data_IF_969266492989
#
_entry.id   IF_969266492989
#
_cell.length_a   1.000
_cell.length_b   1.000
_cell.length_c   1.000
_cell.angle_alpha   90.00
_cell.angle_beta   90.00
_cell.angle_gamma   90.00
#
_symmetry.space_group_name_H-M   'P 1'
#
loop_
_entity.id
_entity.type
_entity.pdbx_description
1 polymer ?
#
# COMPACT_ATOMS: atom_id res chain seq x y z
N UNK A 1 -10.35 -59.48 -12.85
CA UNK A 1 -10.15 -57.77 -12.15
C UNK A 1 -9.15 -57.66 -13.44
N UNK A 2 -9.56 -56.35 -14.24
CA UNK A 2 -9.50 -55.79 -14.79
C UNK A 2 -8.68 -54.64 -14.73
N UNK A 3 -7.75 -53.91 -14.86
CA UNK A 3 -7.05 -52.65 -14.41
C UNK A 3 -7.40 -51.74 -15.30
N UNK A 4 -8.25 -50.90 -15.34
CA UNK A 4 -7.82 -49.76 -16.50
C UNK A 4 -7.09 -49.26 -16.89
N UNK A 5 -6.59 -49.13 -18.52
CA UNK A 5 -5.45 -48.40 -19.30
C UNK A 5 -5.66 -46.87 -18.83
N UNK A 6 -5.27 -46.28 -18.27
CA UNK A 6 -5.50 -45.21 -18.00
C UNK A 6 -5.00 -44.66 -19.21
N UNK A 7 -5.40 -43.45 -20.03
CA UNK A 7 -5.24 -43.02 -21.67
C UNK A 7 -4.41 -41.98 -21.15
N UNK A 8 -2.95 -42.11 -21.12
CA UNK A 8 -1.72 -41.51 -21.26
C UNK A 8 -1.98 -39.95 -22.21
N UNK A 9 -3.08 -40.26 -23.23
CA UNK A 9 -3.16 -38.83 -23.71
C UNK A 9 -3.98 -37.95 -22.95
N UNK A 10 -4.91 -38.25 -22.41
CA UNK A 10 -5.89 -37.79 -21.56
C UNK A 10 -4.77 -37.30 -20.58
N UNK A 11 -4.25 -38.17 -19.72
CA UNK A 11 -3.23 -37.69 -18.63
C UNK A 11 -2.05 -36.34 -19.01
N UNK A 12 -1.68 -36.39 -20.28
CA UNK A 12 -0.86 -34.83 -20.83
C UNK A 12 -2.13 -33.85 -21.23
N UNK A 13 -2.78 -34.18 -21.64
CA UNK A 13 -3.81 -33.34 -21.77
C UNK A 13 -4.27 -32.33 -20.75
N UNK A 14 -4.27 -32.95 -19.65
CA UNK A 14 -5.00 -32.42 -17.79
C UNK A 14 -3.98 -31.79 -16.94
N UNK A 15 -2.56 -32.42 -17.55
CA UNK A 15 -1.44 -31.86 -17.12
C UNK A 15 -1.22 -30.47 -17.76
N UNK A 16 -1.17 -30.69 -19.29
CA UNK A 16 -1.10 -29.54 -20.09
C UNK A 16 -1.85 -28.44 -19.51
N UNK A 17 -3.02 -28.62 -19.48
CA UNK A 17 -4.19 -27.73 -19.18
C UNK A 17 -3.91 -26.90 -17.48
N UNK A 18 -3.27 -28.16 -16.46
CA UNK A 18 -3.10 -27.39 -15.46
C UNK A 18 -2.21 -26.48 -15.04
N UNK A 19 -0.89 -27.25 -16.14
CA UNK A 19 0.14 -25.89 -16.20
C UNK A 19 -0.22 -24.71 -17.14
N UNK A 20 -1.22 -24.71 -18.29
CA UNK A 20 -1.41 -23.55 -18.74
C UNK A 20 -2.56 -22.60 -17.77
N UNK A 21 -3.43 -23.20 -16.65
CA UNK A 21 -4.22 -22.32 -15.68
C UNK A 21 -2.75 -22.10 -14.80
N UNK A 22 -1.55 -22.62 -14.05
CA UNK A 22 -1.28 -21.90 -13.38
C UNK A 22 -0.17 -21.15 -13.70
N UNK A 23 -0.07 -20.43 -15.28
CA UNK A 23 0.19 -19.69 -16.11
C UNK A 23 -0.20 -18.56 -15.61
N UNK A 24 -1.84 -18.96 -15.72
CA UNK A 24 -2.74 -17.57 -15.79
C UNK A 24 -2.72 -16.64 -14.52
N UNK A 25 -1.55 -16.42 -13.67
CA UNK A 25 -2.38 -16.18 -12.44
C UNK A 25 -0.94 -14.72 -11.91
N UNK A 26 -0.47 -14.14 -12.92
CA UNK A 26 -0.73 -12.77 -12.55
C UNK A 26 -1.23 -11.66 -13.59
N UNK A 27 -2.33 -11.16 -12.13
CA UNK A 27 -3.08 -10.03 -13.00
C UNK A 27 -2.05 -8.60 -13.41
N UNK A 28 -1.58 -8.60 -14.69
CA UNK A 28 -1.35 -7.35 -15.19
C UNK A 28 -2.30 -6.31 -14.74
N UNK A 29 -2.09 -5.21 -14.05
CA UNK A 29 -2.51 -4.14 -14.08
C UNK A 29 -2.18 -3.16 -14.49
N UNK A 30 -3.63 -3.14 -15.73
CA UNK A 30 -3.41 -1.77 -16.47
C UNK A 30 -2.63 -0.66 -16.01
N UNK A 31 -1.58 -0.31 -16.17
CA UNK A 31 -1.21 1.25 -15.62
C UNK A 31 -2.04 2.34 -15.83
N UNK A 32 -2.29 3.03 -15.15
CA UNK A 32 -2.67 4.82 -15.48
C UNK A 32 -2.02 5.69 -15.31
N UNK A 33 -2.76 6.90 -15.87
CA UNK A 33 -2.02 8.31 -15.58
C UNK A 33 -1.91 8.29 -14.17
N UNK A 34 -1.10 9.21 -13.67
CA UNK A 34 -1.29 9.65 -12.16
C UNK A 34 -2.32 10.77 -12.12
N UNK A 35 -3.13 10.61 -10.88
CA UNK A 35 -4.24 11.17 -10.53
C UNK A 35 -4.21 11.45 -9.42
N UNK A 36 -5.30 12.75 -8.91
CA UNK A 36 -5.65 13.15 -7.60
C UNK A 36 -5.79 11.68 -6.80
N UNK A 37 -5.35 11.63 -5.95
CA UNK A 37 -5.67 10.40 -4.67
C UNK A 37 -7.11 10.55 -4.05
N UNK A 38 -7.54 11.60 -3.75
CA UNK A 38 -8.65 12.09 -3.21
C UNK A 38 -8.44 11.95 -1.40
N UNK A 39 -7.30 11.58 -1.33
CA UNK A 39 -7.15 11.37 0.04
C UNK A 39 -6.91 12.40 1.09
N UNK A 40 -6.15 13.32 0.54
CA UNK A 40 -5.56 14.84 1.41
C UNK A 40 -3.81 14.30 1.39
N UNK A 41 -3.62 15.26 2.52
CA UNK A 41 -1.59 15.22 2.18
C UNK A 41 -1.32 14.17 3.21
N UNK A 42 -0.17 13.98 3.09
CA UNK A 42 0.31 13.30 3.66
C UNK A 42 2.52 14.03 4.07
N UNK A 43 3.11 14.52 4.86
CA UNK A 43 4.03 15.01 4.71
C UNK A 43 4.89 14.51 6.22
N UNK A 44 6.08 14.47 6.40
CA UNK A 44 6.78 14.33 7.52
C UNK A 44 8.14 13.39 7.30
N UNK A 45 8.56 12.52 8.27
CA UNK A 45 9.63 12.01 7.94
C UNK A 45 11.22 12.17 8.23
N UNK A 46 10.88 12.75 9.56
CA UNK A 46 11.71 12.67 10.57
C UNK A 46 11.80 11.72 11.24
N UNK A 47 13.07 10.94 11.52
CA UNK A 47 13.28 9.73 11.96
C UNK A 47 14.75 9.46 12.69
N UNK A 48 14.52 8.22 13.29
CA UNK A 48 15.61 7.70 13.99
C UNK A 48 15.43 6.40 14.11
N UNK A 49 16.84 5.35 14.14
CA UNK A 49 17.24 4.16 14.60
C UNK A 49 16.90 4.04 16.03
N UNK A 50 15.49 3.02 16.23
CA UNK A 50 14.84 2.68 17.08
C UNK A 50 15.74 2.24 18.59
N UNK A 51 17.02 2.26 18.48
CA UNK A 51 18.11 2.00 19.67
C UNK A 51 18.74 3.36 19.71
N UNK A 52 18.69 4.38 18.87
CA UNK A 52 19.21 5.78 19.35
C UNK A 52 18.44 7.21 19.74
N UNK A 53 18.55 7.49 20.81
CA UNK A 53 18.28 9.14 21.43
C UNK A 53 18.01 9.49 20.21
N UNK A 54 17.01 10.47 19.71
CA UNK A 54 17.33 11.54 18.42
C UNK A 54 16.09 12.65 19.29
N UNK A 55 16.75 13.80 18.69
CA UNK A 55 16.56 15.13 18.43
C UNK A 55 16.25 15.86 16.93
N UNK A 56 15.20 16.53 16.44
CA UNK A 56 14.99 16.47 15.01
C UNK A 56 14.49 18.11 15.12
N UNK A 57 14.69 19.24 14.24
CA UNK A 57 13.95 20.21 14.38
C UNK A 57 14.46 20.79 12.98
N UNK A 58 12.76 20.36 12.29
CA UNK A 58 13.44 20.35 10.47
C UNK A 58 11.75 21.63 10.31
N UNK A 59 12.83 22.30 9.32
CA UNK A 59 11.68 23.37 8.22
C UNK A 59 11.01 23.03 7.63
N UNK A 60 9.65 22.41 7.45
CA UNK A 60 8.48 21.71 6.75
C UNK A 60 8.38 21.73 4.88
N UNK A 61 9.16 23.07 5.04
CA UNK A 61 9.49 23.02 3.73
C UNK A 61 10.42 22.39 2.75
N UNK A 62 11.52 22.16 3.75
CA UNK A 62 13.09 21.18 3.02
C UNK A 62 12.98 19.93 3.63
N UNK A 63 11.47 19.54 4.38
CA UNK A 63 10.90 17.51 4.14
C UNK A 63 11.38 17.53 2.76
N UNK A 64 11.66 16.12 2.35
CA UNK A 64 11.47 15.59 1.19
C UNK A 64 9.66 15.00 0.94
N UNK A 65 9.97 14.87 -0.35
CA UNK A 65 8.68 14.12 -0.52
C UNK A 65 8.56 12.71 0.19
N UNK A 66 7.04 12.10 0.73
CA UNK A 66 6.53 10.87 1.00
C UNK A 66 6.40 10.04 -0.29
N UNK A 67 6.74 9.00 -0.50
CA UNK A 67 6.70 8.60 -1.66
C UNK A 67 6.18 6.64 -0.81
N UNK A 68 4.62 6.18 -0.84
CA UNK A 68 4.33 5.07 -0.06
C UNK A 68 3.68 4.17 -1.56
N UNK A 69 4.72 3.24 -1.22
CA UNK A 69 5.00 2.35 -2.76
C UNK A 69 4.29 1.01 -2.07
N UNK A 70 2.91 0.89 -2.62
CA UNK A 70 2.30 -0.47 -2.61
C UNK A 70 2.93 -1.30 -3.24
N UNK A 71 3.76 -2.60 -2.76
CA UNK A 71 4.48 -3.30 -3.49
C UNK A 71 4.00 -5.00 -3.30
N UNK A 72 4.65 -6.22 -3.87
CA UNK A 72 4.77 -7.46 -3.00
C UNK A 72 5.84 -8.12 -3.25
N UNK A 73 6.57 -9.01 -3.12
CA UNK A 73 7.69 -10.02 -2.88
C UNK A 73 7.52 -10.65 -4.59
N UNK A 74 6.59 -11.41 -4.90
CA UNK A 74 6.03 -11.78 -5.97
C UNK A 74 6.21 -10.96 -7.03
N UNK A 75 6.04 -9.41 -7.12
CA UNK A 75 5.11 -8.35 -7.85
C UNK A 75 6.64 -8.26 -9.01
N UNK A 76 6.77 -8.97 -9.90
CA UNK A 76 7.83 -8.54 -11.07
C UNK A 76 7.73 -7.03 -11.41
N UNK A 77 6.86 -6.24 -11.89
CA UNK A 77 6.45 -4.70 -12.38
C UNK A 77 7.12 -3.74 -10.86
N UNK A 78 6.86 -4.52 -9.56
CA UNK A 78 7.18 -3.60 -8.26
C UNK A 78 8.95 -3.05 -8.46
N UNK A 79 9.68 -3.89 -9.00
CA UNK A 79 11.15 -3.93 -9.37
C UNK A 79 11.34 -2.54 -9.63
N UNK A 80 10.83 -2.43 -10.97
CA UNK A 80 10.67 -1.25 -11.83
C UNK A 80 10.45 -0.29 -11.40
N UNK A 81 9.15 -0.26 -10.57
CA UNK A 81 8.69 0.82 -9.66
C UNK A 81 9.57 1.55 -8.81
N UNK A 82 10.19 0.18 -7.77
CA UNK A 82 11.05 0.48 -6.41
C UNK A 82 12.18 1.30 -7.18
N UNK A 83 13.11 0.87 -7.94
CA UNK A 83 13.97 1.16 -9.13
C UNK A 83 13.66 2.92 -9.26
N UNK A 84 13.23 3.09 -9.93
CA UNK A 84 13.07 4.19 -10.17
C UNK A 84 12.71 5.56 -9.01
N UNK A 85 12.44 4.66 -8.10
CA UNK A 85 11.87 5.48 -6.72
C UNK A 85 13.38 5.80 -5.86
N UNK A 86 13.93 4.66 -5.95
CA UNK A 86 15.69 4.46 -5.48
C UNK A 86 16.31 5.53 -6.06
N UNK A 87 16.27 5.74 -7.53
CA UNK A 87 17.23 6.48 -7.90
C UNK A 87 16.83 8.61 -7.20
N UNK A 88 15.14 8.48 -7.11
CA UNK A 88 15.26 9.76 -6.59
C UNK A 88 15.51 9.98 -4.70
N UNK A 89 15.40 9.12 -4.24
CA UNK A 89 15.39 8.56 -2.88
C UNK A 89 17.22 9.21 -2.86
N UNK A 90 18.02 8.12 -3.43
CA UNK A 90 19.52 8.44 -3.86
C UNK A 90 20.01 10.19 -3.95
N UNK A 91 19.13 10.72 -4.54
CA UNK A 91 19.07 12.15 -4.64
C UNK A 91 18.45 13.09 -3.60
N UNK A 92 18.25 12.91 -2.51
CA UNK A 92 17.54 13.20 -1.48
C UNK A 92 16.23 13.94 -1.84
N UNK A 93 15.56 13.83 -2.94
CA UNK A 93 14.32 14.34 -3.41
C UNK A 93 13.21 14.00 -2.79
N UNK A 94 13.01 12.47 -2.55
CA UNK A 94 11.84 11.72 -1.78
C UNK A 94 12.70 10.95 -0.67
N UNK A 95 11.80 10.31 0.25
CA UNK A 95 12.12 8.96 0.94
C UNK A 95 11.03 7.90 0.36
N UNK A 96 10.96 6.97 0.21
CA UNK A 96 10.19 6.14 -0.12
C UNK A 96 10.16 4.95 1.55
N UNK A 97 9.01 4.40 1.45
CA UNK A 97 8.27 3.20 2.13
C UNK A 97 7.46 2.03 1.84
N UNK A 98 7.99 1.20 1.48
CA UNK A 98 7.27 0.09 1.30
C UNK A 98 6.08 -0.38 1.68
N UNK A 99 4.93 -0.64 1.21
CA UNK A 99 3.56 -0.96 1.58
C UNK A 99 3.13 -2.19 1.21
N UNK A 100 4.00 -3.59 1.56
CA UNK A 100 3.80 -4.86 1.26
C UNK A 100 2.11 -5.25 1.45
N UNK A 101 1.41 -5.76 0.78
CA UNK A 101 0.33 -6.40 0.47
C UNK A 101 0.30 -7.34 1.73
N UNK A 102 -0.95 -7.30 2.52
CA UNK A 102 -1.51 -8.27 3.38
C UNK A 102 -2.06 -9.75 2.75
N UNK A 103 -2.47 -10.94 3.51
CA UNK A 103 -3.04 -12.10 3.38
C UNK A 103 -2.42 -12.18 1.98
N UNK A 104 -1.45 -12.44 1.40
CA UNK A 104 -0.67 -13.34 0.78
C UNK A 104 -0.08 -14.14 1.45
N UNK A 105 0.11 -15.59 0.69
CA UNK A 105 0.69 -16.64 1.25
C UNK A 105 2.42 -16.46 0.51
N UNK A 106 2.64 -15.48 -0.63
CA UNK A 106 4.07 -15.06 -1.17
C UNK A 106 4.81 -14.15 -0.26
N UNK A 107 3.95 -13.46 -0.17
CA UNK A 107 4.39 -12.08 0.71
C UNK A 107 4.28 -12.13 2.29
N UNK A 108 5.69 -12.36 2.91
CA UNK A 108 5.24 -12.16 4.43
C UNK A 108 5.96 -10.68 5.33
N UNK A 109 6.02 -9.27 4.58
CA UNK A 109 6.45 -8.39 5.07
C UNK A 109 4.88 -7.64 5.62
N UNK A 110 3.75 -7.79 4.84
CA UNK A 110 2.37 -7.33 5.13
C UNK A 110 1.70 -7.15 6.10
N UNK A 111 0.83 -5.94 7.04
CA UNK A 111 0.23 -6.91 8.45
C UNK A 111 -0.88 -6.13 7.82
N UNK A 112 -2.23 -6.58 8.63
CA UNK A 112 -3.57 -6.10 8.69
C UNK A 112 -3.75 -4.22 9.48
N UNK A 113 -2.65 -4.41 9.66
CA UNK A 113 -2.49 -2.35 9.75
C UNK A 113 -2.35 -1.52 8.82
N UNK A 114 -1.06 -2.37 7.93
CA UNK A 114 -0.12 -1.10 7.08
C UNK A 114 -1.16 -1.50 5.51
N UNK A 115 -1.68 -2.88 5.47
CA UNK A 115 -2.98 -2.74 4.03
C UNK A 115 -4.05 -1.93 4.43
N UNK A 116 -4.64 -2.23 5.70
CA UNK A 116 -6.27 -1.07 6.34
C UNK A 116 -5.28 0.17 5.99
N UNK A 117 -4.23 0.99 6.37
CA UNK A 117 -3.71 2.16 6.40
C UNK A 117 -3.68 2.84 4.42
N UNK A 118 -3.26 1.59 4.16
CA UNK A 118 -3.50 2.10 2.35
C UNK A 118 -4.49 2.08 1.84
N UNK A 119 -5.30 0.95 2.26
CA UNK A 119 -6.87 0.50 1.70
C UNK A 119 -7.64 2.06 1.91
N UNK A 120 -8.00 2.41 3.30
CA UNK A 120 -8.56 3.13 3.72
C UNK A 120 -8.19 4.61 2.40
N UNK A 121 -6.68 4.90 2.37
CA UNK A 121 -6.47 6.50 1.88
C UNK A 121 -6.29 6.49 0.74
N UNK A 122 -6.38 5.37 -0.27
CA UNK A 122 -6.08 4.85 -1.15
C UNK A 122 -7.22 3.86 -2.48
N UNK A 123 -7.99 3.34 -1.58
CA UNK A 123 -8.24 1.84 -2.16
C UNK A 123 -7.26 1.17 -2.91
N UNK A 124 -7.57 -0.03 -2.23
CA UNK A 124 -6.31 -0.78 -2.72
C UNK A 124 -6.44 -1.50 -4.06
N UNK A 125 -5.64 -1.62 -5.35
CA UNK A 125 -5.97 -2.63 -6.59
C UNK A 125 -4.70 -3.61 -6.12
N UNK A 126 -4.59 -4.28 -7.35
CA UNK A 126 -3.08 -5.33 -7.13
C UNK A 126 -1.83 -4.21 -7.43
N UNK A 127 -0.82 -4.12 -6.70
CA UNK A 127 0.46 -3.46 -6.64
C UNK A 127 1.23 -3.71 -8.48
N UNK A 128 1.84 -2.43 -8.91
CA UNK A 128 2.55 -1.48 -7.95
C UNK A 128 1.19 -0.24 -8.20
N UNK A 129 1.30 0.14 -6.92
CA UNK A 129 0.54 1.94 -6.59
C UNK A 129 1.47 2.31 -5.62
N UNK A 130 2.01 3.72 -6.58
CA UNK A 130 2.74 4.74 -5.60
C UNK A 130 2.09 5.75 -5.32
N UNK A 131 1.81 6.74 -4.53
CA UNK A 131 1.34 7.48 -3.91
C UNK A 131 2.31 8.63 -3.46
N UNK A 132 2.51 9.94 -4.11
CA UNK A 132 3.26 10.67 -3.61
C UNK A 132 2.53 11.84 -2.56
N UNK A 133 2.85 12.48 -1.66
CA UNK A 133 2.64 13.16 -0.68
C UNK A 133 1.46 13.04 -0.19
N UNK A 134 0.84 11.65 -0.25
CA UNK A 134 -1.07 11.12 -0.39
C UNK A 134 -2.02 11.91 -1.31
N UNK A 135 -1.28 12.79 -2.55
CA UNK A 135 -2.34 13.72 -2.89
C UNK A 135 -2.10 13.43 -4.42
N UNK A 136 -1.18 12.50 -5.15
CA UNK A 136 -0.98 11.64 -6.69
C UNK A 136 -0.58 10.29 -6.37
N UNK A 137 -1.74 9.46 -6.80
CA UNK A 137 -1.00 8.66 -7.23
C UNK A 137 -1.12 7.85 -8.69
N UNK A 138 -0.20 7.31 -8.62
CA UNK A 138 0.06 6.58 -10.31
C UNK A 138 -0.26 4.83 -9.46
N UNK A 139 -0.20 4.09 -10.85
CA UNK A 139 -1.28 2.75 -10.98
C UNK A 139 -0.41 1.98 -12.01
N UNK A 140 0.70 1.25 -11.48
CA UNK A 140 1.28 0.73 -12.54
C UNK A 140 2.68 0.53 -12.76
N UNK A 141 3.37 -0.14 -13.53
CA UNK A 141 4.88 0.64 -13.86
C UNK A 141 4.94 1.04 -15.58
N UNK A 142 4.21 1.43 -16.18
CA UNK A 142 4.24 2.22 -17.09
C UNK A 142 4.11 3.71 -17.32
N UNK A 143 5.53 4.24 -17.78
CA UNK A 143 5.34 5.65 -17.83
C UNK A 143 4.56 6.41 -18.54
N UNK A 144 4.18 7.65 -18.02
CA UNK A 144 3.08 8.45 -18.73
C UNK A 144 4.17 9.50 -19.94
N UNK A 145 5.18 9.92 -18.95
CA UNK A 145 6.25 10.54 -20.09
C UNK A 145 7.60 9.66 -20.30
N UNK A 146 8.45 10.21 -20.49
CA UNK A 146 9.54 9.63 -20.85
C UNK A 146 10.25 8.69 -19.89
N UNK A 147 10.12 8.37 -18.97
CA UNK A 147 10.76 7.35 -17.82
C UNK A 147 9.68 7.36 -16.60
N UNK A 148 9.35 6.58 -15.71
CA UNK A 148 9.12 6.31 -13.82
C UNK A 148 9.50 7.37 -13.51
N UNK A 149 10.87 7.45 -13.56
CA UNK A 149 11.73 8.31 -13.00
C UNK A 149 11.20 9.80 -12.81
N UNK A 150 11.18 10.17 -14.28
CA UNK A 150 10.44 11.84 -14.97
C UNK A 150 9.07 11.99 -14.20
N UNK A 151 8.28 10.58 -14.01
CA UNK A 151 6.73 10.99 -13.79
C UNK A 151 6.57 11.15 -12.00
N UNK A 152 7.73 10.10 -11.12
CA UNK A 152 7.91 10.20 -9.92
C UNK A 152 8.40 11.77 -9.27
N UNK A 153 9.49 12.39 -10.30
CA UNK A 153 10.13 13.61 -10.13
C UNK A 153 9.30 14.41 -9.81
N UNK A 154 7.83 14.66 -11.23
CA UNK A 154 7.02 15.68 -11.53
C UNK A 154 5.99 15.69 -10.05
N UNK A 155 5.19 13.98 -10.02
CA UNK A 155 5.12 14.23 -8.50
C UNK A 155 5.45 14.07 -7.36
N UNK A 156 6.73 14.41 -7.10
CA UNK A 156 7.84 14.65 -5.80
C UNK A 156 7.37 16.25 -5.76
N UNK A 157 7.73 16.68 -6.99
CA UNK A 157 7.55 18.47 -6.60
C UNK A 157 6.57 19.14 -6.41
N UNK A 158 5.08 18.78 -6.66
CA UNK A 158 3.89 19.02 -6.33
C UNK A 158 3.95 19.80 -4.89
N UNK A 159 4.26 21.22 -4.75
CA UNK A 159 4.04 21.82 -3.05
C UNK A 159 2.74 21.82 -2.61
N UNK A 160 3.15 20.76 -1.56
CA UNK A 160 1.99 21.06 -0.34
C UNK A 160 2.13 21.95 0.07
N UNK A 161 2.48 22.95 -0.08
CA UNK A 161 2.30 24.82 0.13
C UNK A 161 2.72 24.91 1.75
N UNK A 162 3.18 23.62 2.43
CA UNK A 162 3.19 23.41 3.89
C UNK A 162 4.54 24.52 4.32
N UNK A 163 4.27 25.42 5.27
CA UNK A 163 5.43 26.45 6.01
C UNK A 163 5.20 25.77 7.26
N UNK A 164 6.32 26.48 8.20
CA UNK A 164 6.43 26.46 9.62
C UNK A 164 7.60 25.49 9.45
N UNK A 165 7.27 24.48 11.07
CA UNK A 165 8.54 23.88 11.78
C UNK A 165 8.33 22.57 12.27
N UNK A 166 8.72 21.12 12.37
CA UNK A 166 8.31 20.49 13.09
C UNK A 166 9.38 20.29 13.71
N UNK A 167 9.17 19.46 15.04
CA UNK A 167 10.33 19.16 16.06
C UNK A 167 9.98 17.71 16.49
N UNK A 168 10.88 16.85 16.13
CA UNK A 168 10.59 15.07 16.75
C UNK A 168 11.65 14.90 17.74
N UNK A 169 11.38 14.17 18.77
CA UNK A 169 12.13 13.46 19.70
C UNK A 169 12.00 11.94 20.18
N UNK A 170 12.74 10.85 19.52
CA UNK A 170 12.99 9.59 20.51
C UNK A 170 13.68 9.49 21.25
N UNK A 171 13.32 8.70 22.47
CA UNK A 171 13.70 7.96 23.22
C UNK A 171 13.21 6.64 23.86
N UNK A 172 14.54 6.25 23.27
CA UNK A 172 14.51 3.97 23.84
C UNK A 172 14.28 4.14 24.90
N UNK A 173 13.26 2.73 25.36
CA UNK A 173 13.01 2.59 26.61
C UNK A 173 12.87 1.09 26.96
N UNK A 174 13.68 0.36 27.43
CA UNK A 174 14.11 -0.92 27.42
C UNK A 174 14.33 -1.75 25.86
N UNK A 175 13.90 -2.94 25.78
CA UNK A 175 14.76 -3.46 23.96
C UNK A 175 13.81 -3.24 23.22
N UNK A 176 12.29 -3.05 23.23
CA UNK A 176 11.23 -2.75 22.51
C UNK A 176 10.05 -2.34 22.44
N UNK A 177 10.39 -1.23 23.17
CA UNK A 177 9.45 0.31 23.46
C UNK A 177 10.41 1.50 23.59
N UNK A 178 9.79 2.71 23.30
CA UNK A 178 10.61 4.00 23.25
C UNK A 178 8.79 5.21 23.68
N UNK A 179 9.86 6.73 23.95
CA UNK A 179 8.87 7.42 24.15
C UNK A 179 8.84 8.37 22.75
N UNK A 180 8.45 8.57 21.51
CA UNK A 180 8.33 9.76 21.03
C UNK A 180 7.29 10.91 21.37
N UNK A 181 8.14 12.43 21.19
CA UNK A 181 7.26 13.24 21.10
C UNK A 181 7.49 14.23 19.94
N UNK A 182 6.31 15.21 20.03
CA UNK A 182 6.40 16.10 18.12
C UNK A 182 6.13 17.34 18.98
N UNK A 183 6.56 18.01 17.92
CA UNK A 183 5.44 19.36 17.70
C UNK A 183 5.65 20.06 16.17
N UNK A 184 4.81 20.26 15.84
CA UNK A 184 4.11 21.30 14.68
C UNK A 184 3.44 22.68 14.47
N UNK A 185 4.74 23.51 14.39
CA UNK A 185 3.91 24.57 14.13
C UNK A 185 3.59 25.05 12.56
N UNK A 186 2.38 24.97 12.20
CA UNK A 186 2.18 25.17 10.66
C UNK A 186 0.48 26.12 11.18
N UNK A 187 0.49 26.40 9.74
CA UNK A 187 -0.59 27.11 9.88
C UNK A 187 -1.88 25.63 8.94
N UNK A 188 -3.11 25.97 9.90
CA UNK A 188 -3.75 24.55 9.35
C UNK A 188 -4.63 25.27 8.79
N UNK A 189 -5.32 26.35 8.18
CA UNK A 189 -6.05 26.76 8.44
C UNK A 189 -6.58 26.91 6.25
N UNK A 190 -5.16 26.64 5.54
CA UNK A 190 -5.45 25.67 4.48
C UNK A 190 -6.09 24.51 4.18
N UNK A 191 -5.79 23.81 4.87
CA UNK A 191 -6.93 22.56 4.59
C UNK A 191 -8.03 22.25 5.84
N UNK A 192 -8.64 23.50 6.44
CA UNK A 192 -9.82 23.39 6.07
C UNK A 192 -10.47 22.20 5.33
N UNK A 193 -11.17 21.24 5.99
CA UNK A 193 -12.15 19.84 5.81
C UNK A 193 -11.56 18.96 6.15
N UNK A 194 -10.17 19.01 6.50
CA UNK A 194 -9.59 17.61 6.65
C UNK A 194 -9.24 17.20 7.96
N UNK A 195 -9.00 16.69 8.72
CA UNK A 195 -8.90 15.75 10.03
C UNK A 195 -7.27 15.73 10.00
N UNK A 196 -6.72 16.15 10.73
CA UNK A 196 -4.98 15.78 10.90
C UNK A 196 -5.16 14.68 12.01
N UNK A 197 -4.27 13.49 11.99
CA UNK A 197 -3.81 12.77 12.49
C UNK A 197 -1.98 12.49 12.22
N UNK A 198 -1.36 12.99 13.82
CA UNK A 198 0.18 12.43 14.00
C UNK A 198 -0.06 10.75 14.02
N UNK A 199 1.31 10.26 13.07
CA UNK A 199 1.84 8.84 13.48
C UNK A 199 3.10 8.77 13.26
N UNK A 200 3.03 7.58 14.44
CA UNK A 200 4.86 6.89 13.92
C UNK A 200 4.53 5.95 13.23
N UNK A 201 5.36 5.29 12.25
CA UNK A 201 5.51 4.22 11.33
C UNK A 201 6.98 3.67 11.66
N UNK A 202 7.02 2.72 12.26
CA UNK A 202 7.96 1.80 12.55
C UNK A 202 8.09 0.83 10.60
N UNK A 203 9.81 1.25 10.63
CA UNK A 203 9.69 0.97 9.62
C UNK A 203 11.92 -0.06 9.37
N UNK A 204 11.36 -0.99 8.50
CA UNK A 204 12.87 -1.89 8.66
C UNK A 204 13.46 -1.67 7.57
N UNK A 205 14.92 -0.88 7.56
CA UNK A 205 15.11 -0.42 6.89
C UNK A 205 15.93 -1.65 5.30
N UNK A 206 15.94 -2.69 5.71
CA UNK A 206 16.14 -3.96 4.96
C UNK A 206 15.80 -5.28 6.16
N UNK A 207 14.93 -6.33 4.94
CA UNK A 207 15.13 -7.27 5.09
C UNK A 207 15.11 -8.59 4.10
N UNK A 208 15.81 -9.78 4.70
CA UNK A 208 15.97 -10.46 3.02
C UNK A 208 14.91 -11.90 2.79
N UNK A 209 14.61 -12.27 2.10
CA UNK A 209 13.83 -12.78 1.34
C UNK A 209 13.71 -13.70 0.46
N UNK A 210 14.73 -14.71 0.27
CA UNK A 210 14.95 -15.48 -0.87
C UNK A 210 14.02 -16.26 -1.46
N UNK A 211 12.73 -16.32 -0.84
CA UNK A 211 11.78 -16.71 -1.62
C UNK A 211 10.84 -16.25 -2.43
N UNK A 212 11.15 -14.58 -2.59
CA UNK A 212 10.42 -13.72 -3.00
C UNK A 212 10.15 -14.38 -4.54
N UNK A 213 9.42 -14.49 -5.07
CA UNK A 213 9.47 -14.48 -7.20
C UNK A 213 9.94 -13.31 -8.07
N UNK A 214 10.39 -12.22 -7.34
CA UNK A 214 10.17 -10.92 -8.21
C UNK A 214 11.73 -11.04 -8.38
N UNK A 215 12.66 -11.34 -7.04
CA UNK A 215 14.39 -11.88 -7.43
C UNK A 215 14.89 -10.85 -6.79
N UNK A 216 14.63 -10.45 -5.95
CA UNK A 216 15.17 -8.61 -5.09
C UNK A 216 16.17 -9.45 -4.09
N UNK A 217 15.29 -10.56 -3.79
CA UNK A 217 16.15 -11.61 -2.74
C UNK A 217 16.26 -10.27 -1.19
N UNK A 218 16.60 -9.02 -1.31
CA UNK A 218 16.55 -7.76 -0.59
C UNK A 218 15.43 -6.85 -0.09
N UNK A 219 14.74 -6.24 0.57
CA UNK A 219 13.78 -5.68 0.42
C UNK A 219 13.82 -4.47 1.64
N UNK A 220 13.90 -3.56 1.02
CA UNK A 220 14.34 -2.34 1.58
C UNK A 220 13.24 -1.28 2.55
N UNK A 221 13.12 -1.10 3.51
CA UNK A 221 12.10 0.41 3.43
C UNK A 221 10.42 -0.06 3.97
N UNK A 222 10.88 -0.91 4.32
CA UNK A 222 9.19 -2.05 4.96
C UNK A 222 8.35 -1.33 6.07
N UNK A 223 7.81 -0.74 5.84
CA UNK A 223 6.70 -0.28 7.13
C UNK A 223 5.88 -1.57 7.63
N UNK A 224 6.63 -1.19 9.00
CA UNK A 224 6.24 -3.00 9.85
C UNK A 224 4.46 -1.98 10.28
N UNK A 225 4.59 -0.99 11.12
CA UNK A 225 3.24 -0.84 12.10
C UNK A 225 3.27 0.61 11.72
N UNK A 226 2.18 1.40 11.68
CA UNK A 226 1.75 2.60 12.14
C UNK A 226 0.79 2.61 13.05
N UNK A 227 1.71 3.19 13.70
CA UNK A 227 0.67 3.73 15.40
C UNK A 227 0.07 4.98 15.61
N UNK A 228 -1.00 5.27 15.63
CA UNK A 228 -1.38 6.36 15.91
C UNK A 228 -1.42 7.12 17.35
N UNK A 229 -0.41 8.48 16.91
CA UNK A 229 -0.30 9.51 18.15
C UNK A 229 -1.09 10.49 18.87
N UNK A 230 -2.58 10.95 18.14
CA UNK A 230 -3.89 11.28 17.50
C UNK A 230 -3.27 12.76 17.01
N UNK A 231 -4.54 13.32 17.37
CA UNK A 231 -4.51 14.67 16.71
C UNK A 231 -4.03 16.46 16.82
N UNK A 232 -2.93 16.07 18.12
CA UNK A 232 -2.88 17.12 18.84
C UNK A 232 -1.44 17.68 18.37
N UNK A 233 -1.26 18.86 17.82
CA UNK A 233 0.01 19.46 17.47
C UNK A 233 1.06 19.57 18.14
N UNK A 234 0.89 19.33 19.25
CA UNK A 234 2.54 18.16 20.27
C UNK A 234 1.75 17.36 21.32
N UNK A 235 2.78 16.78 21.58
CA UNK A 235 2.59 15.68 22.41
C UNK A 235 3.28 14.87 22.75
N UNK A 236 3.53 13.88 23.64
CA UNK A 236 4.54 12.39 23.79
C UNK A 236 3.74 11.53 23.74
N UNK A 237 4.26 10.44 23.22
CA UNK A 237 3.53 8.80 23.66
C UNK A 237 4.63 8.04 24.08
N UNK A 238 4.24 7.14 25.32
CA UNK A 238 5.19 5.74 24.81
C UNK A 238 4.48 5.04 23.84
N UNK A 239 5.00 3.93 23.52
CA UNK A 239 5.28 3.24 21.97
C UNK A 239 6.06 1.90 22.14
N UNK A 240 5.52 0.83 21.57
CA UNK A 240 5.83 -0.34 21.96
C UNK A 240 6.35 -0.71 20.19
N UNK A 241 7.44 -1.65 20.32
CA UNK A 241 8.03 -1.68 18.70
C UNK A 241 7.48 -2.87 18.47
N UNK A 242 7.12 -3.23 16.99
CA UNK A 242 7.31 -4.69 16.69
C UNK A 242 8.55 -5.64 16.57
N UNK A 243 8.48 -6.96 15.99
CA UNK A 243 9.75 -7.40 16.26
C UNK A 243 9.94 -7.38 14.67
N UNK A 244 11.24 -7.16 14.02
CA UNK A 244 11.68 -6.59 12.97
C UNK A 244 11.35 -8.59 12.32
N UNK A 245 11.36 -8.32 10.86
CA UNK A 245 11.44 -9.43 9.96
C UNK A 245 12.67 -10.23 10.38
N UNK A 246 14.06 -9.78 10.35
CA UNK A 246 15.70 -10.24 10.41
C UNK A 246 15.94 -9.10 10.82
N UNK A 247 17.26 -9.07 11.50
CA UNK A 247 18.27 -8.12 11.91
C UNK A 247 17.89 -7.03 13.25
N UNK A 248 18.16 -5.89 13.00
CA UNK A 248 18.10 -5.40 14.54
C UNK A 248 18.00 -3.67 13.40
N UNK A 249 17.46 -3.19 12.52
CA UNK A 249 17.51 -2.28 11.64
C UNK A 249 15.95 -1.57 11.90
N UNK A 250 15.56 -1.64 12.66
CA UNK A 250 14.25 -1.17 12.84
C UNK A 250 14.23 1.16 12.99
N UNK A 251 13.87 1.50 12.17
CA UNK A 251 13.69 2.95 12.38
C UNK A 251 12.27 3.45 12.68
N UNK A 252 12.00 4.60 13.28
CA UNK A 252 10.39 5.02 14.03
C UNK A 252 11.03 6.38 12.55
N UNK A 253 9.27 6.79 12.17
CA UNK A 253 9.46 7.88 11.26
C UNK A 253 8.45 8.75 11.96
N UNK A 254 8.04 10.04 11.99
CA UNK A 254 7.32 10.83 12.77
C UNK A 254 6.24 11.41 11.30
N UNK A 255 4.99 10.90 10.89
CA UNK A 255 4.10 11.21 9.85
C UNK A 255 3.11 12.43 10.42
N UNK A 256 2.67 13.13 9.14
CA UNK A 256 1.75 13.78 9.80
C UNK A 256 0.55 14.01 8.69
N UNK A 257 -0.87 13.40 8.96
CA UNK A 257 -1.38 12.27 7.84
C UNK A 257 -2.55 13.36 7.67
N UNK A 258 -3.42 14.20 6.64
CA UNK A 258 -4.78 14.77 6.35
C UNK A 258 -5.86 14.20 5.81
N UNK A 259 -6.66 13.31 6.71
CA UNK A 259 -8.03 12.68 5.83
C UNK A 259 -9.20 13.94 6.07
N UNK A 260 -9.68 13.51 4.67
CA UNK A 260 -11.02 14.48 3.96
C UNK A 260 -11.88 13.98 5.36
N UNK A 261 -12.55 15.24 5.78
CA UNK A 261 -13.60 14.99 6.76
C UNK A 261 -14.96 14.49 5.93
N UNK A 262 -15.30 13.53 6.34
CA UNK A 262 -16.91 13.05 5.71
C UNK A 262 -17.64 14.58 5.85
N UNK A 263 -18.14 15.51 5.05
CA UNK A 263 -19.66 15.92 5.01
C UNK A 263 -20.51 14.74 5.27
N UNK A 264 -20.88 14.91 6.81
CA UNK A 264 -22.46 14.24 6.76
C UNK A 264 -23.68 15.34 5.49
N UNK A 265 -23.58 15.28 4.48
CA UNK A 265 -24.34 15.88 3.58
C UNK A 265 -25.75 14.73 4.55
N UNK A 266 -26.36 14.95 5.24
CA UNK A 266 -28.03 14.35 5.37
C UNK A 266 -28.58 14.34 3.90
N UNK A 267 -28.43 13.39 3.26
CA UNK A 267 -29.16 13.63 2.07
C UNK A 267 -30.37 13.81 2.71
N UNK A 268 -31.45 14.98 1.95
CA UNK A 268 -32.70 15.23 2.26
C UNK A 268 -33.46 14.01 2.08
N UNK A 269 -33.40 13.31 2.58
CA UNK A 269 -34.86 12.08 2.73
C UNK A 269 -36.28 12.44 1.80
N UNK A 270 -36.26 12.60 -0.02
CA UNK A 270 -36.94 12.86 -0.55
C UNK A 270 -38.27 11.98 -0.07
N UNK A 271 -39.26 12.57 0.83
CA UNK A 271 -40.78 11.88 1.05
C UNK A 271 -41.46 12.62 -0.13
N UNK A 272 -41.21 11.68 -1.46
CA UNK A 272 -41.89 11.68 -2.56
C UNK A 272 -42.48 10.31 -2.41
N UNK A 273 -43.56 9.78 -1.39
CA UNK A 273 -44.27 8.63 -2.07
C UNK A 273 -44.71 8.32 -3.24
N UNK A 274 -44.37 7.85 -4.14
CA UNK A 274 -45.09 7.32 -5.58
C UNK A 274 -44.32 6.01 -5.88
N UNK A 275 -45.16 5.07 -5.54
CA UNK A 275 -44.48 3.91 -5.58
C UNK A 275 -44.88 3.45 -6.60
N UNK A 276 -43.89 3.28 -7.28
CA UNK A 276 -43.54 2.53 -8.77
C UNK A 276 -42.78 1.01 -8.70
N UNK A 277 -43.25 0.46 -9.03
CA UNK A 277 -43.20 -1.08 -9.16
C UNK A 277 -42.81 -1.70 -10.30
N UNK A 278 -40.99 -1.85 -10.18
CA UNK A 278 -40.06 -1.71 -11.25
C UNK A 278 -39.76 -3.17 -10.71
N UNK A 279 -39.91 -4.00 -11.66
CA UNK A 279 -39.72 -5.76 -11.33
C UNK A 279 -38.21 -5.67 -11.41
N UNK A 280 -37.37 -6.05 -10.34
CA UNK A 280 -36.60 -6.43 -10.57
C UNK A 280 -35.88 -7.40 -11.80
N UNK A 281 -35.13 -7.00 -12.87
CA UNK A 281 -34.49 -8.25 -13.54
C UNK A 281 -33.70 -9.71 -12.84
N UNK A 282 -34.40 -10.52 -13.44
CA UNK A 282 -34.59 -12.28 -13.30
C UNK A 282 -32.63 -12.53 -13.61
N UNK A 283 -32.53 -12.89 -12.55
CA UNK A 283 -31.11 -13.56 -12.25
C UNK A 283 -31.20 -14.63 -12.76
N UNK A 284 -31.30 -15.39 -14.27
CA UNK A 284 -31.24 -16.22 -14.48
C UNK A 284 -30.37 -16.52 -16.34
N UNK A 285 -28.76 -16.43 -15.71
CA UNK A 285 -28.23 -16.69 -16.90
C UNK A 285 -26.57 -17.05 -16.54
N UNK A 286 -26.58 -18.00 -15.69
CA UNK A 286 -24.70 -19.01 -15.40
C UNK A 286 -25.22 -20.29 -14.89
N UNK A 287 -26.12 -20.88 -15.35
CA UNK A 287 -25.96 -22.19 -14.62
C UNK A 287 -26.57 -23.48 -15.41
N UNK A 288 -25.73 -23.52 -16.38
CA UNK A 288 -25.59 -24.54 -17.74
C UNK A 288 -24.62 -24.58 -18.35
N UNK A 289 -23.71 -25.23 -17.82
CA UNK A 289 -22.54 -25.31 -18.30
C UNK A 289 -21.53 -26.72 -17.40
N UNK A 290 -22.76 -27.37 -16.69
CA UNK A 290 -22.37 -29.02 -16.04
C UNK A 290 -23.01 -30.77 -16.46
N UNK A 291 -23.77 -30.28 -17.58
CA UNK A 291 -24.97 -31.81 -17.11
C UNK A 291 -24.38 -32.53 -18.48
N UNK A 292 -23.61 -32.02 -19.75
CA UNK A 292 -23.16 -32.44 -21.05
C UNK A 292 -21.91 -33.40 -20.70
N UNK A 293 -21.38 -33.93 -19.64
CA UNK A 293 -20.52 -35.29 -19.46
C UNK A 293 -21.21 -36.04 -18.93
N UNK A 294 -22.44 -36.26 -18.13
CA UNK A 294 -22.66 -37.89 -17.57
C UNK A 294 -23.84 -38.42 -18.78
N UNK A 295 -24.00 -37.66 -19.88
CA UNK A 295 -25.11 -38.34 -20.87
C UNK A 295 -24.33 -39.54 -21.84
N UNK A 296 -22.47 -39.18 -22.08
CA UNK A 296 -22.19 -40.33 -22.80
C UNK A 296 -21.39 -41.07 -21.78
N UNK A 297 -21.64 -41.60 -20.66
CA UNK A 297 -20.97 -42.67 -20.15
C UNK A 297 -22.45 -43.71 -19.95
N UNK A 298 -23.51 -44.00 -20.47
CA UNK A 298 -24.70 -44.76 -20.30
C UNK A 298 -25.00 -45.04 -21.18
N UNK A 299 -24.53 -45.27 -22.57
CA UNK A 299 -24.58 -45.30 -24.19
C UNK A 299 -23.44 -46.37 -24.68
N UNK A 300 -22.67 -47.78 -24.02
CA UNK A 300 -22.59 -49.01 -24.44
C UNK A 300 -23.09 -50.13 -23.66
N UNK A 301 -24.21 -50.30 -24.20
CA UNK A 301 -23.72 -52.23 -23.92
C UNK A 301 -23.18 -52.51 -25.23
#
# INVERSE_FOLDING_TARGET
>A
MACPAIDMRRVMLVCCLLILVGFSGTGNVSARPAEDSGSGPLFGGQWSWVNNSSYQNSDLNSLPAIAEDYTATWCTNCVKVESALQELDDEGILQKYHFHRNNDHEDPFGSDNTEDHFKQRYNTGAPPIVVMNGTIKKIGSIPDSDSLKTDYHTMANQTLGISGNSTFTWTPQGNNSGMISWAIETDLSRYEGYEMSVNAWVVEESAEFREGSNGKEIYPNIVREIINLGSEKFGSSNIDIPVAFDGNDLQIHLMYHFAQMENSVDEPVDDSSEVKERALPNVSALASLIVVIFAAMIRKS
#
